data_IF_198433383067
#
_entry.id   IF_198433383067
#
_cell.length_a   1.000
_cell.length_b   1.000
_cell.length_c   1.000
_cell.angle_alpha   90.00
_cell.angle_beta   90.00
_cell.angle_gamma   90.00
#
_symmetry.space_group_name_H-M   'P 1'
#
loop_
_entity.id
_entity.type
_entity.pdbx_description
1 polymer ?
#
# COMPACT_ATOMS: atom_id res chain seq x y z
N UNK A 1 14.46 32.38 -5.40
CA UNK A 1 13.36 32.15 -4.65
C UNK A 1 11.88 31.78 -5.49
N UNK A 2 11.45 30.15 -5.62
CA UNK A 2 10.66 30.15 -6.43
C UNK A 2 10.17 29.40 -5.70
N UNK A 3 8.27 30.40 -6.04
CA UNK A 3 7.70 30.51 -5.50
C UNK A 3 6.66 29.22 -5.72
N UNK A 4 6.60 28.69 -4.40
CA UNK A 4 5.18 27.70 -4.58
C UNK A 4 4.14 27.49 -5.59
N UNK A 5 3.85 28.70 -6.23
CA UNK A 5 3.01 28.72 -6.98
C UNK A 5 3.65 28.98 -8.74
N UNK A 6 5.15 28.98 -8.62
CA UNK A 6 5.60 28.59 -10.45
C UNK A 6 5.75 26.90 -10.39
N UNK A 7 5.80 26.50 -8.93
CA UNK A 7 5.77 25.06 -9.17
C UNK A 7 4.55 24.54 -9.52
N UNK A 8 3.62 24.42 -8.99
CA UNK A 8 2.39 24.02 -9.20
C UNK A 8 1.69 24.33 -10.39
N UNK A 9 1.55 25.61 -11.42
CA UNK A 9 1.86 26.42 -12.63
C UNK A 9 2.80 25.75 -13.44
N UNK A 10 4.10 24.76 -13.40
CA UNK A 10 4.53 24.26 -14.09
C UNK A 10 3.91 22.64 -14.14
N UNK A 11 3.51 22.09 -13.30
CA UNK A 11 3.05 20.79 -13.12
C UNK A 11 2.04 20.41 -13.56
N UNK A 12 0.65 21.57 -13.73
CA UNK A 12 -0.21 22.23 -14.24
C UNK A 12 -0.51 21.78 -15.86
N UNK A 13 0.92 22.36 -16.60
CA UNK A 13 1.11 22.77 -17.68
C UNK A 13 1.76 21.25 -18.46
N UNK A 14 2.10 20.08 -17.67
CA UNK A 14 2.34 18.42 -17.72
C UNK A 14 1.11 17.81 -18.17
N UNK A 15 0.06 18.13 -17.61
CA UNK A 15 -1.12 17.43 -17.37
C UNK A 15 -2.27 17.51 -18.34
N UNK A 16 -2.20 18.51 -18.86
CA UNK A 16 -2.90 19.18 -20.06
C UNK A 16 -3.14 18.30 -21.17
N UNK A 17 -2.69 17.51 -21.33
CA UNK A 17 -3.08 15.97 -22.61
C UNK A 17 -3.19 14.87 -21.22
N UNK A 18 -3.09 14.79 -20.45
CA UNK A 18 -3.21 13.27 -19.03
C UNK A 18 -4.32 13.45 -19.08
N UNK A 19 -5.55 12.38 -19.32
CA UNK A 19 -6.79 11.60 -19.40
C UNK A 19 -6.88 10.53 -18.10
N UNK A 20 -5.83 9.77 -17.50
CA UNK A 20 -5.94 9.30 -16.65
C UNK A 20 -4.46 9.33 -15.74
N UNK A 21 -4.68 8.40 -14.57
CA UNK A 21 -3.25 8.74 -13.91
C UNK A 21 -3.57 7.70 -12.77
N UNK A 22 -2.86 6.26 -12.99
CA UNK A 22 -2.77 5.29 -12.17
C UNK A 22 -1.61 5.11 -11.10
N UNK A 23 -2.24 5.14 -9.81
CA UNK A 23 -1.34 5.12 -8.39
C UNK A 23 -1.12 4.03 -7.99
N UNK A 24 0.14 3.40 -7.51
CA UNK A 24 0.49 2.43 -6.72
C UNK A 24 -0.32 3.05 -5.35
N UNK A 25 -0.74 2.33 -4.47
CA UNK A 25 -1.07 2.41 -3.19
C UNK A 25 0.35 2.77 -2.32
N UNK A 26 1.15 1.79 -1.60
CA UNK A 26 2.28 1.95 -0.83
C UNK A 26 3.11 2.30 -0.79
N UNK A 27 3.37 3.39 0.03
CA UNK A 27 5.12 4.33 -0.40
C UNK A 27 4.79 5.77 -1.59
N UNK A 28 2.90 5.43 -2.31
CA UNK A 28 2.94 6.03 -2.97
C UNK A 28 1.79 7.32 -2.95
N UNK A 29 0.58 6.57 -2.51
CA UNK A 29 -0.74 7.74 -1.87
C UNK A 29 -0.65 7.57 -0.51
N UNK A 30 -0.36 6.75 0.54
CA UNK A 30 0.06 6.10 1.63
C UNK A 30 1.26 6.00 2.30
N UNK A 31 1.68 6.50 3.32
CA UNK A 31 2.91 6.83 4.36
C UNK A 31 3.21 5.32 5.27
N UNK A 32 2.88 4.36 4.25
CA UNK A 32 2.86 2.95 4.70
C UNK A 32 3.88 2.01 4.60
N UNK A 33 5.13 2.42 4.51
CA UNK A 33 6.75 1.79 4.36
C UNK A 33 7.04 1.35 5.89
N UNK A 34 6.88 1.82 6.99
CA UNK A 34 7.22 1.41 8.15
C UNK A 34 6.59 1.08 8.75
N UNK A 35 5.00 0.40 8.13
CA UNK A 35 3.99 -0.36 8.96
C UNK A 35 4.51 -2.06 9.34
N UNK A 36 5.22 -2.47 8.22
CA UNK A 36 5.81 -3.88 8.23
C UNK A 36 6.76 -4.30 9.44
N UNK A 37 7.45 -3.69 9.45
CA UNK A 37 8.45 -3.24 10.57
C UNK A 37 7.72 -3.38 12.31
N UNK A 38 7.06 -2.03 12.07
CA UNK A 38 6.30 -1.90 13.22
C UNK A 38 5.86 -3.14 13.99
N UNK A 39 4.87 -3.67 13.07
CA UNK A 39 3.99 -5.32 12.72
C UNK A 39 4.75 -6.31 13.55
N UNK A 40 6.16 -6.72 12.98
CA UNK A 40 7.15 -7.51 13.49
C UNK A 40 7.70 -7.16 15.20
N UNK A 41 8.23 -5.76 15.32
CA UNK A 41 8.35 -5.72 16.56
C UNK A 41 7.01 -6.13 17.67
N UNK A 42 5.81 -5.29 17.02
CA UNK A 42 4.80 -5.62 18.42
C UNK A 42 4.38 -7.29 17.95
N UNK A 43 4.56 -7.77 16.96
CA UNK A 43 3.80 -9.14 16.82
C UNK A 43 4.76 -10.22 17.89
N UNK A 44 6.40 -9.92 17.69
CA UNK A 44 6.93 -10.40 18.00
C UNK A 44 7.26 -10.41 19.61
N UNK A 45 7.16 -9.11 20.06
CA UNK A 45 6.70 -8.73 21.22
C UNK A 45 5.54 -9.41 22.54
N UNK A 46 4.93 -8.88 21.85
CA UNK A 46 3.49 -9.87 22.33
C UNK A 46 3.98 -11.41 22.62
N UNK A 47 4.87 -11.96 21.95
CA UNK A 47 5.50 -13.65 22.25
C UNK A 47 6.88 -13.50 23.33
N UNK A 48 7.06 -12.18 23.54
CA UNK A 48 8.08 -12.31 24.44
C UNK A 48 9.25 -11.79 24.22
N UNK A 49 9.60 -11.93 22.55
CA UNK A 49 10.61 -11.57 21.82
C UNK A 49 10.81 -10.16 21.88
N UNK A 50 12.80 -9.68 21.34
CA UNK A 50 12.85 -8.84 21.10
C UNK A 50 13.19 -8.87 19.31
N UNK A 51 12.92 -7.74 18.54
CA UNK A 51 12.64 -7.85 17.36
C UNK A 51 14.42 -8.14 16.93
N UNK A 52 15.18 -8.34 16.31
CA UNK A 52 16.30 -8.93 15.85
C UNK A 52 16.60 -8.03 14.83
N UNK A 53 17.60 -7.16 14.87
CA UNK A 53 18.47 -5.66 13.80
C UNK A 53 18.55 -6.67 12.49
N UNK A 54 19.10 -8.16 12.39
CA UNK A 54 19.12 -8.41 11.30
C UNK A 54 17.69 -8.93 10.75
N UNK A 55 16.53 -8.90 11.05
CA UNK A 55 15.60 -9.88 11.02
C UNK A 55 14.90 -9.25 8.92
N UNK A 56 14.83 -7.93 8.70
CA UNK A 56 14.54 -6.93 7.78
C UNK A 56 15.38 -7.88 6.75
N UNK A 57 16.72 -7.60 6.65
CA UNK A 57 17.55 -8.29 5.77
C UNK A 57 17.11 -10.07 5.63
N UNK A 58 17.20 -10.32 6.34
CA UNK A 58 17.04 -12.15 6.64
C UNK A 58 15.17 -12.48 6.19
N UNK A 59 14.64 -11.75 5.93
CA UNK A 59 13.08 -12.00 5.45
C UNK A 59 12.93 -11.27 4.14
N UNK A 60 13.99 -10.50 3.19
CA UNK A 60 13.81 -9.65 2.28
C UNK A 60 13.71 -10.77 1.18
N UNK A 61 13.32 -10.49 -0.12
CA UNK A 61 12.59 -11.13 -0.74
C UNK A 61 11.54 -12.49 -0.52
N UNK A 62 11.17 -12.87 1.11
CA UNK A 62 10.53 -13.44 1.34
C UNK A 62 9.13 -13.61 0.73
N UNK A 63 8.14 -14.52 0.46
CA UNK A 63 6.67 -14.56 0.06
C UNK A 63 6.26 -13.79 1.85
N UNK A 64 4.96 -13.51 1.72
CA UNK A 64 4.25 -13.22 3.34
C UNK A 64 4.16 -15.33 3.98
N UNK A 65 3.86 -16.08 3.24
CA UNK A 65 4.27 -17.35 3.68
C UNK A 65 5.15 -17.96 3.99
N UNK A 66 6.42 -17.76 3.86
CA UNK A 66 8.01 -17.86 3.52
C UNK A 66 8.10 -17.28 4.69
N UNK A 67 8.05 -15.97 4.79
CA UNK A 67 8.42 -15.34 6.73
C UNK A 67 7.40 -15.52 7.60
N UNK A 68 6.05 -16.39 7.15
CA UNK A 68 5.84 -17.28 8.62
C UNK A 68 6.23 -18.33 8.73
N UNK A 69 6.53 -19.10 7.98
CA UNK A 69 7.57 -20.57 8.24
C UNK A 69 8.80 -19.65 8.92
N UNK A 70 9.30 -19.04 8.38
CA UNK A 70 10.44 -18.64 9.28
C UNK A 70 10.71 -18.20 10.41
N UNK A 71 9.37 -17.01 10.72
CA UNK A 71 9.28 -16.36 12.00
C UNK A 71 8.92 -17.90 12.98
N UNK A 72 8.21 -18.74 12.77
CA UNK A 72 7.21 -19.68 13.28
C UNK A 72 8.76 -20.98 13.64
N UNK A 73 9.86 -20.61 12.98
CA UNK A 73 11.06 -21.55 12.84
C UNK A 73 12.23 -21.13 13.80
N UNK A 74 12.12 -19.78 13.70
CA UNK A 74 13.10 -18.78 14.15
C UNK A 74 13.05 -18.57 15.71
N UNK A 75 11.81 -18.21 16.32
CA UNK A 75 11.20 -18.21 17.22
C UNK A 75 10.36 -19.10 18.20
N UNK A 76 10.21 -20.33 17.35
CA UNK A 76 9.47 -21.44 18.04
C UNK A 76 8.28 -20.80 18.09
N UNK A 77 7.29 -19.75 17.52
CA UNK A 77 6.49 -19.89 17.60
C UNK A 77 5.15 -20.77 18.01
N UNK A 78 4.44 -20.86 19.20
CA UNK A 78 3.26 -21.82 19.16
C UNK A 78 2.13 -21.36 18.76
N UNK A 79 1.96 -21.27 17.71
CA UNK A 79 1.03 -20.84 16.10
C UNK A 79 1.01 -20.87 15.19
N UNK A 80 -0.11 -21.98 14.16
CA UNK A 80 -0.23 -22.60 13.07
C UNK A 80 0.45 -21.31 11.86
N UNK A 81 1.41 -21.90 10.96
CA UNK A 81 1.37 -20.52 9.69
C UNK A 81 0.40 -19.79 9.68
N UNK A 82 -1.04 -20.25 9.64
CA UNK A 82 -2.69 -19.53 9.57
C UNK A 82 -3.16 -18.10 10.23
N UNK A 83 -2.67 -19.04 11.34
CA UNK A 83 -2.62 -18.02 12.70
C UNK A 83 -1.87 -17.15 12.55
N UNK A 84 -0.29 -17.09 12.00
CA UNK A 84 0.31 -16.57 12.06
C UNK A 84 0.12 -14.99 11.22
N UNK A 85 -0.40 -16.14 10.21
CA UNK A 85 -0.81 -14.88 8.74
C UNK A 85 -1.82 -13.92 9.13
N UNK A 86 -3.03 -14.84 10.08
CA UNK A 86 -4.34 -14.02 10.35
C UNK A 86 -4.02 -12.66 11.03
N UNK A 87 -3.03 -13.29 12.37
CA UNK A 87 -2.96 -12.20 12.92
C UNK A 87 -2.04 -10.79 12.33
N UNK A 88 -1.11 -11.46 11.64
CA UNK A 88 -0.50 -10.15 10.63
C UNK A 88 -1.49 -9.82 9.89
N UNK A 89 -2.41 -10.08 9.18
CA UNK A 89 -3.66 -8.86 8.54
C UNK A 89 -4.56 -8.55 9.25
N UNK A 90 -4.91 -9.14 10.59
CA UNK A 90 -5.46 -8.36 11.11
C UNK A 90 -4.23 -6.94 11.77
N UNK A 91 -3.31 -7.56 12.30
CA UNK A 91 -2.29 -5.89 12.75
C UNK A 91 -2.24 -4.93 11.71
N UNK A 92 -2.18 -5.77 9.76
CA UNK A 92 -2.04 -4.67 9.22
C UNK A 92 -3.06 -3.61 8.85
N UNK A 93 -4.58 -4.28 8.49
CA UNK A 93 -5.90 -3.46 8.86
C UNK A 93 -5.92 -2.49 9.82
N UNK A 94 -5.53 -3.14 11.11
CA UNK A 94 -5.84 -1.85 11.57
C UNK A 94 -4.79 -0.74 11.71
N UNK A 95 -3.18 -0.82 11.31
CA UNK A 95 -2.43 0.13 10.98
C UNK A 95 -3.05 0.93 9.85
N UNK A 96 -3.61 0.43 8.78
CA UNK A 96 -3.82 0.91 7.96
C UNK A 96 -4.99 2.25 7.98
N UNK A 97 -6.37 1.59 9.00
CA UNK A 97 -7.62 2.32 9.67
C UNK A 97 -6.88 3.39 10.41
N UNK A 98 -6.14 3.41 11.46
CA UNK A 98 -5.83 4.22 12.37
C UNK A 98 -4.34 4.94 12.73
N UNK A 99 -3.50 4.50 11.14
CA UNK A 99 -2.04 4.66 11.71
C UNK A 99 -1.32 5.13 9.96
N UNK A 100 -1.84 4.66 9.13
CA UNK A 100 -1.53 5.20 8.07
C UNK A 100 -1.57 6.00 7.50
N UNK A 101 -0.98 7.61 7.47
CA UNK A 101 -1.70 8.63 6.43
C UNK A 101 -1.67 8.25 4.85
N UNK A 102 -2.26 9.47 4.35
CA UNK A 102 -2.15 9.79 3.31
C UNK A 102 -0.49 10.46 3.10
N UNK A 103 0.16 10.32 2.07
CA UNK A 103 1.46 11.47 1.59
C UNK A 103 0.94 12.69 1.51
N UNK A 104 1.72 13.52 1.94
CA UNK A 104 1.63 15.27 1.38
C UNK A 104 1.32 15.53 -0.01
N UNK A 105 0.38 16.32 -0.19
CA UNK A 105 -0.11 16.54 -1.41
C UNK A 105 -1.03 15.65 -2.29
N UNK A 106 -1.32 14.68 -1.60
CA UNK A 106 -2.44 13.35 -2.33
C UNK A 106 -3.54 13.98 -2.60
N UNK A 107 -4.50 14.41 -0.84
CA UNK A 107 -5.91 15.15 -1.54
C UNK A 107 -6.12 16.08 -2.12
N UNK A 108 -5.00 17.17 -2.21
CA UNK A 108 -5.09 18.09 -3.71
C UNK A 108 -4.98 17.91 -4.25
N UNK A 109 -3.97 16.73 -5.28
CA UNK A 109 -3.35 15.83 -6.27
C UNK A 109 -5.05 15.59 -6.69
N UNK A 110 -5.68 14.53 -6.14
CA UNK A 110 -6.70 13.44 -6.51
C UNK A 110 -8.19 14.84 -7.01
N UNK A 111 -8.42 15.80 -5.42
CA UNK A 111 -8.99 17.01 -5.96
C UNK A 111 -9.25 17.26 -7.13
N UNK A 112 -7.65 17.63 -7.64
CA UNK A 112 -7.39 18.55 -8.88
C UNK A 112 -7.51 17.65 -10.11
N UNK A 113 -7.52 16.13 -9.91
CA UNK A 113 -7.94 15.12 -11.18
C UNK A 113 -9.43 15.49 -11.37
N UNK A 114 -9.98 15.34 -10.06
CA UNK A 114 -11.62 15.38 -10.12
C UNK A 114 -12.05 16.61 -10.77
N UNK A 115 -11.71 17.33 -10.40
CA UNK A 115 -11.84 19.00 -10.80
C UNK A 115 -11.68 19.06 -12.66
N UNK A 116 -10.39 18.71 -13.09
CA UNK A 116 -10.06 18.62 -14.50
C UNK A 116 -10.22 17.55 -15.14
N UNK A 117 -11.62 16.53 -14.89
CA UNK A 117 -11.97 15.48 -15.13
C UNK A 117 -10.75 14.61 -15.81
N UNK A 118 -9.92 13.99 -15.13
CA UNK A 118 -8.49 13.53 -15.09
C UNK A 118 -9.27 11.73 -14.35
N UNK A 119 -9.13 10.62 -14.68
CA UNK A 119 -9.71 9.58 -14.33
C UNK A 119 -8.78 8.84 -13.33
N UNK A 120 -8.97 8.16 -12.25
CA UNK A 120 -7.71 7.86 -11.34
C UNK A 120 -8.06 6.79 -11.20
N UNK A 121 -6.63 5.64 -11.49
CA UNK A 121 -6.94 4.36 -10.84
C UNK A 121 -6.02 3.86 -9.61
N UNK A 122 -6.54 2.87 -8.96
CA UNK A 122 -5.12 2.02 -8.07
C UNK A 122 -5.02 1.05 -8.92
N UNK A 123 -3.31 0.69 -8.77
CA UNK A 123 -2.84 -0.57 -8.69
C UNK A 123 -1.62 -0.97 -7.91
N UNK A 124 -2.65 -2.02 -7.02
CA UNK A 124 -1.08 -2.41 -5.49
C UNK A 124 -1.61 -3.89 -5.71
N UNK A 125 -0.33 -4.38 -5.18
CA UNK A 125 0.14 -5.67 -4.64
C UNK A 125 -0.92 -6.44 -3.24
N UNK A 126 -1.50 -5.10 -2.65
CA UNK A 126 -2.47 -5.07 -1.58
C UNK A 126 -3.53 -6.31 -1.87
N UNK A 127 -4.27 -7.04 -1.14
CA UNK A 127 -5.86 -7.59 -1.41
C UNK A 127 -6.73 -6.40 -0.98
N UNK A 128 -7.56 -6.78 -1.66
CA UNK A 128 -8.91 -6.13 -1.57
C UNK A 128 -9.35 -5.84 -0.79
N UNK A 129 -9.42 -6.73 0.51
CA UNK A 129 -10.03 -6.01 2.16
C UNK A 129 -8.96 -4.92 2.98
N UNK A 130 -7.89 -5.18 2.72
CA UNK A 130 -7.04 -4.11 3.13
C UNK A 130 -7.02 -2.83 2.05
N UNK A 131 -7.06 -2.92 1.05
CA UNK A 131 -7.33 -1.49 0.24
C UNK A 131 -8.81 -1.30 0.94
N UNK A 132 -9.84 -2.15 0.56
CA UNK A 132 -10.98 -1.03 1.46
C UNK A 132 -10.61 -0.48 2.31
N UNK A 133 -10.31 -1.09 3.20
CA UNK A 133 -10.09 -0.60 4.99
C UNK A 133 -9.46 0.78 4.26
N UNK A 134 -8.08 0.90 4.19
CA UNK A 134 -7.50 1.96 3.89
C UNK A 134 -7.68 3.51 3.28
N UNK A 135 -8.51 2.84 2.03
CA UNK A 135 -9.29 4.30 0.96
C UNK A 135 -10.85 4.68 2.41
N UNK A 136 -11.30 3.44 2.74
CA UNK A 136 -12.27 4.30 3.44
C UNK A 136 -11.74 4.63 4.58
N UNK A 137 -11.28 4.50 5.28
CA UNK A 137 -10.60 5.34 6.86
C UNK A 137 -10.36 6.74 6.34
N UNK A 138 -9.47 6.99 5.37
CA UNK A 138 -8.87 8.19 4.77
C UNK A 138 -9.34 8.69 3.97
N UNK A 139 -11.31 8.56 4.07
CA UNK A 139 -11.84 9.15 3.24
C UNK A 139 -11.84 9.57 1.65
N UNK A 140 -10.96 8.43 1.26
CA UNK A 140 -10.49 8.90 -0.15
C UNK A 140 -11.16 8.10 -1.27
N UNK A 141 -11.81 6.96 -0.87
CA UNK A 141 -12.31 5.85 -1.80
C UNK A 141 -13.17 6.27 -3.05
N UNK A 142 -14.14 7.21 -3.07
CA UNK A 142 -14.99 8.13 -4.17
C UNK A 142 -13.85 9.20 -4.86
N UNK A 143 -12.81 9.07 -4.83
CA UNK A 143 -11.85 9.44 -5.68
C UNK A 143 -11.18 9.16 -7.09
N UNK A 144 -11.77 7.06 -6.81
CA UNK A 144 -10.58 6.46 -7.37
C UNK A 144 -11.89 5.72 -8.46
N UNK A 145 -11.81 5.93 -10.07
CA UNK A 145 -12.45 5.35 -10.51
C UNK A 145 -12.74 3.69 -10.72
N UNK A 146 -11.46 3.15 -10.15
CA UNK A 146 -11.08 1.93 -11.27
C UNK A 146 -9.86 1.63 -9.71
N UNK A 147 -10.30 0.45 -9.15
CA UNK A 147 -8.90 -0.30 -8.30
C UNK A 147 -9.00 -1.99 -8.28
N UNK A 148 -7.47 -2.18 -8.80
CA UNK A 148 -7.38 -3.39 -9.60
C UNK A 148 -5.94 -4.26 -8.26
N UNK A 149 -6.71 -5.30 -7.48
CA UNK A 149 -5.59 -6.18 -6.36
C UNK A 149 -5.06 -7.14 -7.28
N UNK A 150 -3.97 -7.52 -6.50
CA UNK A 150 -2.87 -8.24 -6.85
C UNK A 150 -3.66 -9.86 -7.63
N UNK A 151 -4.95 -10.37 -6.50
CA UNK A 151 -5.68 -11.51 -6.96
C UNK A 151 -6.89 -11.72 -7.94
N UNK A 152 -6.45 -10.27 -8.86
CA UNK A 152 -7.32 -10.09 -10.24
C UNK A 152 -6.60 -10.04 -11.26
N UNK A 153 -5.43 -10.19 -11.02
CA UNK A 153 -4.40 -10.69 -12.35
C UNK A 153 -3.37 -11.83 -11.96
N UNK A 154 -3.07 -12.17 -13.81
CA UNK A 154 -2.03 -13.59 -13.54
C UNK A 154 -0.68 -13.39 -13.42
N UNK A 155 -0.37 -11.91 -13.68
CA UNK A 155 1.19 -11.80 -12.97
C UNK A 155 1.25 -10.88 -11.71
N UNK A 156 1.60 -10.59 -10.78
CA UNK A 156 1.69 -9.75 -9.97
C UNK A 156 3.26 -8.51 -10.20
N UNK A 157 3.16 -7.38 -9.72
CA UNK A 157 4.13 -6.54 -9.76
C UNK A 157 6.03 -7.53 -9.42
N UNK A 158 6.52 -7.24 -10.38
CA UNK A 158 7.24 -6.27 -11.39
C UNK A 158 6.36 -6.26 -12.75
N UNK A 159 5.34 -7.29 -13.45
CA UNK A 159 4.72 -7.89 -13.97
C UNK A 159 4.05 -6.38 -14.23
N UNK A 160 4.00 -6.02 -15.58
CA UNK A 160 2.77 -4.88 -15.72
C UNK A 160 1.15 -4.96 -15.61
N UNK A 161 1.07 -6.22 -15.79
CA UNK A 161 -0.48 -6.80 -15.77
C UNK A 161 -1.01 -5.80 -14.85
N UNK A 162 -1.08 -5.72 -13.70
CA UNK A 162 -1.63 -5.04 -12.98
C UNK A 162 -2.01 -3.68 -13.27
N UNK A 163 -1.50 -3.12 -13.95
CA UNK A 163 -1.46 -1.49 -14.18
C UNK A 163 -2.23 -1.71 -15.90
N UNK A 164 -1.62 -2.24 -16.60
CA UNK A 164 -2.60 -2.34 -17.60
C UNK A 164 -4.02 -2.63 -17.85
N UNK A 165 -4.32 -3.79 -16.79
CA UNK A 165 -6.01 -3.92 -15.76
C UNK A 165 -6.44 -2.57 -15.63
N UNK A 166 -5.84 -2.35 -14.98
CA UNK A 166 -6.25 -0.39 -14.76
C UNK A 166 -6.37 0.32 -16.04
N UNK A 167 -5.39 0.23 -16.71
CA UNK A 167 -5.42 1.26 -18.10
C UNK A 167 -6.59 0.77 -18.55
N UNK A 168 -7.06 -0.81 -18.96
CA UNK A 168 -8.12 -0.97 -19.71
C UNK A 168 -9.76 -0.80 -19.18
N UNK A 169 -9.39 -0.54 -17.96
CA UNK A 169 -10.84 -0.21 -16.95
C UNK A 169 -11.40 1.23 -17.02
N UNK A 170 -10.38 2.38 -17.22
CA UNK A 170 -10.39 3.31 -17.34
C UNK A 170 -10.31 4.10 -18.44
#
# INVERSE_FOLDING_TARGET
>A
EFTNNDRNGRLMKQLDDVKAVIFDLDGTLVDSMWMWEAIDIEFLGAYGYECPEDLQRAIEGMSFSETAVYFKERFKLPLSLDEIKAIWVQMSIDKYRYEVPLKPGVPEFLKYCRENGIRTGIGTSNGSEIVDAVLTSLNVKEYFDVVVTACEVAHGKPEPDIYLEVAKRL
#
